data_IF_592793381932
#
_entry.id   IF_592793381932
#
_cell.length_a   1.000
_cell.length_b   1.000
_cell.length_c   1.000
_cell.angle_alpha   90.00
_cell.angle_beta   90.00
_cell.angle_gamma   90.00
#
_symmetry.space_group_name_H-M   'P 1'
#
loop_
_entity.id
_entity.type
_entity.pdbx_description
1 polymer ?
#
# COMPACT_ATOMS: atom_id res chain seq x y z
N UNK A 1 -21.03 -15.98 8.16
CA UNK A 1 -20.11 -14.90 7.89
C UNK A 1 -19.57 -14.31 6.55
N UNK A 2 -20.36 -13.53 6.06
CA UNK A 2 -19.68 -12.56 4.82
C UNK A 2 -18.29 -12.34 5.47
N UNK A 3 -17.24 -13.00 4.57
CA UNK A 3 -15.75 -12.06 5.00
C UNK A 3 -15.68 -11.24 4.31
N UNK A 4 -15.75 -10.29 4.87
CA UNK A 4 -15.56 -8.38 4.59
C UNK A 4 -14.03 -8.72 4.07
N UNK A 5 -13.67 -8.47 2.72
CA UNK A 5 -12.39 -8.74 2.24
C UNK A 5 -11.93 -7.10 2.30
N UNK A 6 -10.74 -6.92 2.44
CA UNK A 6 -9.56 -6.07 2.61
C UNK A 6 -10.06 -4.56 1.97
N UNK A 7 -10.28 -3.48 1.86
CA UNK A 7 -10.89 -2.26 0.88
C UNK A 7 -9.90 -1.36 1.30
N UNK A 8 -9.21 -0.77 2.15
CA UNK A 8 -8.32 0.20 2.53
C UNK A 8 -7.15 -0.44 2.40
N UNK A 9 -6.18 -0.35 1.36
CA UNK A 9 -4.83 -1.35 1.59
C UNK A 9 -4.14 -0.02 1.26
N UNK A 10 -2.79 -0.03 2.01
CA UNK A 10 -1.77 0.21 1.49
C UNK A 10 -0.55 -0.35 0.94
N UNK A 11 -0.07 -0.16 0.27
CA UNK A 11 1.14 -1.23 -0.30
C UNK A 11 2.13 -0.71 -0.64
N UNK A 12 3.44 -0.80 0.19
CA UNK A 12 4.42 -0.75 0.52
C UNK A 12 5.60 -0.70 -0.87
N UNK A 13 5.24 -1.71 -1.77
CA UNK A 13 6.19 -1.38 -2.90
C UNK A 13 5.43 -1.58 -3.96
N UNK A 14 6.28 -0.99 -5.36
CA UNK A 14 6.08 -1.06 -6.21
C UNK A 14 5.48 -2.57 -6.55
N UNK A 15 5.79 -3.55 -6.25
CA UNK A 15 4.49 -5.14 -7.22
C UNK A 15 3.25 -5.38 -7.07
N UNK A 16 2.95 -4.90 -5.50
CA UNK A 16 1.93 -4.78 -4.24
C UNK A 16 0.49 -3.70 -5.19
N UNK A 17 1.35 -2.94 -5.48
CA UNK A 17 0.39 -1.75 -6.08
C UNK A 17 0.27 -2.06 -7.62
N UNK A 18 1.24 -2.00 -8.57
CA UNK A 18 0.84 -2.53 -9.66
C UNK A 18 0.32 -4.03 -10.23
N UNK A 19 0.33 -4.49 -8.61
CA UNK A 19 -0.89 -6.69 -9.05
C UNK A 19 -2.44 -5.89 -8.58
N UNK A 20 -2.36 -4.56 -7.58
CA UNK A 20 -4.23 -4.69 -7.68
C UNK A 20 -4.36 -3.53 -8.84
N UNK A 21 -3.64 -2.80 -9.29
CA UNK A 21 -3.81 -2.32 -10.55
C UNK A 21 -4.29 -3.01 -11.54
N UNK A 22 -3.62 -3.81 -11.98
CA UNK A 22 -3.54 -4.95 -12.85
C UNK A 22 -5.01 -5.72 -13.08
N UNK A 23 -5.46 -6.32 -11.31
CA UNK A 23 -6.73 -7.04 -11.61
C UNK A 23 -7.79 -6.45 -10.90
N UNK A 24 -7.50 -4.76 -11.31
CA UNK A 24 -9.10 -3.99 -11.53
C UNK A 24 -9.12 -3.77 -9.96
N UNK A 25 -8.15 -3.89 -9.27
CA UNK A 25 -8.62 -3.39 -7.34
C UNK A 25 -8.18 -2.39 -6.92
N UNK A 26 -7.56 -1.45 -7.63
CA UNK A 26 -6.65 -0.18 -7.53
C UNK A 26 -7.70 0.94 -6.70
N UNK A 27 -9.02 0.62 -6.54
CA UNK A 27 -9.87 1.45 -6.05
C UNK A 27 -9.66 1.41 -4.43
N UNK A 28 -9.23 -0.16 -4.07
CA UNK A 28 -8.97 -0.44 -2.65
C UNK A 28 -7.26 0.30 -1.84
N UNK A 29 -6.99 0.96 -3.07
CA UNK A 29 -5.54 1.19 -2.91
C UNK A 29 -6.10 2.55 -1.26
N UNK A 30 -5.46 3.21 -0.52
CA UNK A 30 -5.64 4.43 0.01
C UNK A 30 -4.24 4.76 0.01
N UNK A 31 -2.84 4.03 0.37
CA UNK A 31 -1.01 4.81 0.34
C UNK A 31 -0.21 3.91 -0.41
N UNK A 32 0.73 3.93 -1.01
CA UNK A 32 1.78 3.36 -2.17
C UNK A 32 3.08 3.78 -1.03
N UNK A 33 3.73 2.80 -1.72
CA UNK A 33 5.25 3.35 -1.60
C UNK A 33 5.78 4.49 -1.91
N UNK A 34 6.93 5.23 -1.77
CA UNK A 34 7.64 6.40 -3.00
C UNK A 34 8.31 5.59 -3.86
N UNK A 35 8.47 4.42 -3.90
CA UNK A 35 9.10 3.66 -4.86
C UNK A 35 8.49 3.14 -6.04
N UNK A 36 7.12 3.00 -5.94
CA UNK A 36 5.96 2.89 -7.18
C UNK A 36 6.41 3.61 -7.95
N UNK A 37 6.58 3.57 -9.22
CA UNK A 37 6.20 4.51 -10.69
C UNK A 37 5.60 3.37 -11.38
N UNK A 38 5.29 2.29 -11.35
CA UNK A 38 4.05 1.85 -11.88
C UNK A 38 2.90 1.41 -11.34
N UNK A 39 1.64 1.47 -12.18
CA UNK A 39 1.18 2.11 -13.72
C UNK A 39 1.83 3.45 -12.95
N UNK A 40 1.84 4.63 -14.01
CA UNK A 40 2.44 6.27 -13.63
C UNK A 40 0.97 7.40 -13.25
N UNK A 41 0.04 6.50 -13.21
CA UNK A 41 -0.73 7.15 -12.58
C UNK A 41 -1.02 6.68 -11.55
N UNK A 42 -0.77 5.86 -10.81
CA UNK A 42 -0.61 5.71 -9.18
C UNK A 42 -0.15 6.45 -8.28
N UNK A 43 0.80 6.78 -8.59
CA UNK A 43 1.71 8.27 -8.33
C UNK A 43 0.86 9.86 -8.09
N UNK A 44 -0.13 9.92 -9.07
CA UNK A 44 -0.75 11.02 -9.23
C UNK A 44 -2.44 11.06 -8.24
N UNK A 45 -2.65 9.45 -8.41
CA UNK A 45 -3.80 8.92 -7.57
C UNK A 45 -3.48 8.96 -6.30
N UNK A 46 -2.66 8.56 -5.47
CA UNK A 46 -1.94 7.81 -4.31
C UNK A 46 -1.50 8.44 -3.86
N UNK A 47 -1.46 8.61 -2.49
CA UNK A 47 -0.50 9.25 -1.25
C UNK A 47 0.59 8.43 -1.29
N UNK A 48 1.84 8.84 -1.24
CA UNK A 48 2.97 8.32 -0.97
C UNK A 48 3.62 8.28 0.64
N UNK A 49 3.40 6.75 1.23
CA UNK A 49 3.77 6.63 2.84
C UNK A 49 5.14 5.88 3.13
N UNK A 50 5.62 5.36 2.34
CA UNK A 50 7.01 4.59 2.75
C UNK A 50 7.78 5.17 1.95
N UNK A 51 9.05 4.27 2.47
CA UNK A 51 10.13 3.96 1.32
C UNK A 51 10.47 2.81 1.89
N UNK A 52 11.40 1.99 1.53
CA UNK A 52 11.50 0.37 1.06
C UNK A 52 11.36 -0.19 2.45
N UNK A 53 12.20 0.23 3.66
CA UNK A 53 13.04 0.03 4.92
C UNK A 53 12.04 0.94 5.92
N UNK A 54 11.46 2.19 5.56
CA UNK A 54 10.99 2.86 6.47
C UNK A 54 9.90 3.08 5.91
N UNK A 55 8.88 3.77 7.45
CA UNK A 55 7.28 4.17 6.90
C UNK A 55 7.09 5.55 7.68
N UNK A 56 5.40 6.61 6.99
CA UNK A 56 5.49 7.11 7.91
C UNK A 56 3.96 6.81 8.71
N UNK A 57 4.45 6.06 9.75
CA UNK A 57 3.61 5.38 10.48
C UNK A 57 2.10 6.48 10.91
N UNK A 58 2.55 7.54 10.98
CA UNK A 58 1.04 8.10 11.14
C UNK A 58 0.45 8.57 10.31
N UNK A 59 1.30 9.04 8.99
CA UNK A 59 0.24 8.75 7.90
C UNK A 59 -0.68 7.59 7.22
N UNK A 60 -0.14 6.44 7.67
CA UNK A 60 -0.26 4.93 6.75
C UNK A 60 -1.65 4.78 7.97
N UNK A 61 -1.88 5.46 9.72
CA UNK A 61 -3.05 4.98 10.06
C UNK A 61 -4.09 6.17 10.32
N UNK A 62 -3.62 7.46 9.54
CA UNK A 62 -4.65 8.29 9.19
C UNK A 62 -5.59 7.96 7.82
N UNK A 63 -4.88 7.06 7.33
CA UNK A 63 -5.41 6.76 6.19
C UNK A 63 -6.41 5.26 6.69
N UNK A 64 -6.69 5.11 7.99
CA UNK A 64 -7.32 4.13 8.53
C UNK A 64 -7.20 2.90 7.34
N UNK A 65 -6.17 2.09 6.92
CA UNK A 65 -5.98 0.62 6.72
C UNK A 65 -6.52 -0.41 7.03
N UNK A 66 -7.09 -1.10 6.45
CA UNK A 66 -7.67 -2.45 6.98
C UNK A 66 -6.63 -3.57 6.13
N UNK A 67 -5.56 -3.64 6.15
CA UNK A 67 -4.64 -4.45 5.32
C UNK A 67 -3.31 -3.48 4.81
N UNK A 68 -2.45 -3.89 5.42
CA UNK A 68 -0.82 -3.42 4.57
C UNK A 68 -0.18 -4.39 3.99
N UNK A 69 0.31 -4.27 3.03
CA UNK A 69 0.59 -5.21 1.97
C UNK A 69 2.32 -4.97 1.86
N UNK A 70 3.41 -5.65 2.36
CA UNK A 70 5.30 -5.93 2.08
C UNK A 70 5.21 -7.00 1.59
N UNK A 71 6.41 -7.02 1.12
CA UNK A 71 7.16 -7.61 0.09
C UNK A 71 8.76 -8.70 0.58
N UNK A 72 8.87 -8.54 2.27
CA UNK A 72 10.10 -8.80 2.34
C UNK A 72 10.23 -8.52 3.88
N UNK A 73 10.74 -9.44 4.61
CA UNK A 73 11.45 -9.60 6.17
C UNK A 73 12.13 -8.15 6.42
N UNK A 74 12.85 -7.42 5.50
CA UNK A 74 13.81 -6.34 5.47
C UNK A 74 12.36 -4.91 5.59
N UNK A 75 10.81 -4.97 6.11
CA UNK A 75 10.14 -4.49 6.01
C UNK A 75 9.86 -4.68 7.70
N UNK A 76 9.74 -5.97 8.17
CA UNK A 76 9.33 -6.35 9.90
C UNK A 76 9.54 -5.20 10.47
N UNK A 77 10.40 -4.16 10.52
CA UNK A 77 10.20 -3.44 11.74
C UNK A 77 8.85 -2.68 11.29
N UNK A 78 8.27 -2.12 9.84
CA UNK A 78 7.08 -1.16 9.47
C UNK A 78 6.21 -1.90 10.67
N UNK A 79 6.14 -3.09 11.02
CA UNK A 79 4.86 -3.81 11.27
C UNK A 79 4.93 -4.94 12.96
N UNK A 80 5.59 -4.41 13.37
CA UNK A 80 6.22 -4.39 14.99
C UNK A 80 5.19 -3.65 15.76
#
# INVERSE_FOLDING_TARGET
MDAQLPCRIVCLTEETTETLYRIGQADRIVGISGFTVRPPQARKEKPRVSAFTSARIDRILALAPDLVLGFSDLQADIAQ
#
